data_IF_639715577576
#
_entry.id   IF_639715577576
#
_cell.length_a   1.000
_cell.length_b   1.000
_cell.length_c   1.000
_cell.angle_alpha   90.00
_cell.angle_beta   90.00
_cell.angle_gamma   90.00
#
_symmetry.space_group_name_H-M   'P 1'
#
loop_
_entity.id
_entity.type
_entity.pdbx_description
1 polymer ?
#
# COMPACT_ATOMS: atom_id res chain seq x y z
N UNK A 1 -18.94 -11.06 0.68
CA UNK A 1 -19.95 -9.36 1.64
C UNK A 1 -18.91 -8.62 1.90
N UNK A 2 -18.58 -7.77 1.58
CA UNK A 2 -17.26 -6.45 1.87
C UNK A 2 -18.20 -6.25 2.82
N UNK A 3 -17.38 -6.53 3.69
CA UNK A 3 -18.01 -5.96 5.45
C UNK A 3 -17.00 -4.70 5.41
N UNK A 4 -17.61 -3.32 5.14
CA UNK A 4 -16.83 -2.49 5.64
C UNK A 4 -16.68 -2.41 7.02
N UNK A 5 -15.60 -3.20 7.57
CA UNK A 5 -15.18 -3.29 9.36
C UNK A 5 -15.43 -2.01 10.02
N UNK A 6 -16.04 -1.71 10.63
CA UNK A 6 -16.63 -1.08 11.17
C UNK A 6 -15.12 -1.41 12.99
N UNK A 7 -13.85 -1.16 12.23
CA UNK A 7 -12.71 -1.60 12.89
C UNK A 7 -11.64 -0.65 12.94
N UNK A 8 -11.64 0.31 13.75
CA UNK A 8 -10.83 1.17 13.56
C UNK A 8 -8.96 0.36 13.66
N UNK A 9 -8.20 0.79 12.43
CA UNK A 9 -7.22 0.51 13.15
C UNK A 9 -6.51 0.91 14.39
N UNK A 10 -5.42 -0.29 15.36
CA UNK A 10 -4.88 -0.21 16.64
C UNK A 10 -4.23 0.95 16.27
N UNK A 11 -3.64 1.72 16.64
CA UNK A 11 -2.63 2.23 16.90
C UNK A 11 -0.81 1.88 16.61
N UNK A 12 -0.98 0.43 16.69
CA UNK A 12 0.38 0.11 16.26
C UNK A 12 0.49 -0.70 14.20
N UNK A 13 -1.22 -0.84 14.37
CA UNK A 13 -1.29 -0.89 12.79
C UNK A 13 -1.34 0.22 11.63
N UNK A 14 -1.78 1.35 12.39
CA UNK A 14 -1.52 2.72 11.79
C UNK A 14 0.04 2.95 12.03
N UNK A 15 1.08 2.79 12.65
CA UNK A 15 2.69 2.67 12.34
C UNK A 15 3.12 1.69 11.20
N UNK A 16 2.23 1.09 11.09
CA UNK A 16 2.79 -0.39 9.94
C UNK A 16 2.15 0.29 8.82
N UNK A 17 0.85 0.98 8.63
CA UNK A 17 0.33 1.22 7.38
C UNK A 17 1.40 3.00 7.07
N UNK A 18 1.73 3.28 7.82
CA UNK A 18 2.35 4.53 7.28
C UNK A 18 3.42 4.61 6.72
N UNK A 19 4.45 3.93 7.82
CA UNK A 19 5.47 2.76 7.12
C UNK A 19 5.83 2.37 5.47
N UNK A 20 4.47 1.07 6.12
CA UNK A 20 4.37 1.17 4.23
C UNK A 20 3.87 1.80 3.41
N UNK A 21 3.07 3.12 3.70
CA UNK A 21 3.08 3.91 2.65
C UNK A 21 3.94 4.67 2.20
N UNK A 22 4.51 5.01 3.09
CA UNK A 22 5.78 6.21 2.99
C UNK A 22 7.17 5.56 1.82
N UNK A 23 7.30 4.31 2.55
CA UNK A 23 8.25 3.38 1.44
C UNK A 23 7.65 2.88 0.39
N UNK A 24 6.80 2.69 0.13
CA UNK A 24 5.87 2.73 -1.42
C UNK A 24 5.80 3.85 -2.06
N UNK A 25 5.08 5.23 -1.63
CA UNK A 25 5.18 6.25 -1.94
C UNK A 25 6.70 6.43 -2.29
N UNK A 26 7.50 6.94 -2.06
CA UNK A 26 9.01 7.24 -2.47
C UNK A 26 9.45 5.87 -3.44
N UNK A 27 9.28 4.57 -3.00
CA UNK A 27 9.22 3.70 -4.74
C UNK A 27 8.64 4.01 -6.11
N UNK A 28 7.73 4.51 -5.67
CA UNK A 28 6.86 4.86 -7.29
C UNK A 28 7.11 6.36 -7.94
N UNK A 29 7.75 7.81 -6.34
CA UNK A 29 8.06 8.45 -7.03
C UNK A 29 9.45 8.16 -7.57
N UNK A 30 10.42 7.20 -7.14
CA UNK A 30 11.68 6.83 -8.19
C UNK A 30 11.00 6.27 -9.81
N UNK A 31 10.41 5.65 -9.48
CA UNK A 31 10.21 4.35 -10.62
C UNK A 31 9.26 4.98 -12.18
N UNK A 32 8.97 6.69 -11.74
CA UNK A 32 8.47 7.51 -12.87
C UNK A 32 7.08 7.30 -12.62
N UNK A 33 6.31 6.77 -11.38
CA UNK A 33 4.77 5.95 -11.76
C UNK A 33 4.11 7.21 -11.79
N UNK A 34 4.00 8.40 -12.46
CA UNK A 34 3.28 10.09 -11.81
C UNK A 34 1.88 9.43 -11.91
N UNK A 35 1.22 8.88 -12.68
CA UNK A 35 0.24 8.32 -12.51
C UNK A 35 -0.96 7.59 -11.41
N UNK A 36 0.08 7.31 -10.77
CA UNK A 36 -0.53 6.55 -9.15
C UNK A 36 -1.09 7.73 -8.36
N UNK A 37 -1.62 7.97 -7.77
CA UNK A 37 -2.47 8.98 -6.92
C UNK A 37 -1.99 8.64 -5.17
N UNK A 38 -1.97 9.06 -4.18
CA UNK A 38 -1.11 8.41 -2.74
C UNK A 38 -2.84 8.45 -2.64
N UNK A 39 -4.34 8.92 -2.88
CA UNK A 39 -5.01 8.33 -2.35
C UNK A 39 -5.49 6.53 -2.71
N UNK A 40 -5.24 6.47 -3.86
CA UNK A 40 -5.28 4.89 -4.39
C UNK A 40 -4.10 4.04 -3.69
N UNK A 41 -2.80 4.06 -3.69
CA UNK A 41 -1.53 3.72 -2.84
C UNK A 41 -2.26 3.60 -1.49
N UNK A 42 -2.88 4.64 -0.54
CA UNK A 42 -3.42 4.74 0.60
C UNK A 42 -4.58 3.45 1.08
N UNK A 43 -5.52 3.18 -0.20
CA UNK A 43 -6.64 2.59 0.35
C UNK A 43 -5.89 1.34 -0.79
N UNK A 44 -5.34 1.07 -1.09
CA UNK A 44 -4.41 -0.44 -1.58
C UNK A 44 -4.40 -1.09 0.23
N UNK A 45 -2.86 -0.26 0.09
CA UNK A 45 -2.25 -0.61 1.61
C UNK A 45 -3.48 -1.06 3.06
N UNK A 46 -4.07 0.17 2.97
CA UNK A 46 -5.48 -0.29 4.07
C UNK A 46 -5.79 -1.55 3.68
N UNK A 47 -6.40 -1.95 2.41
CA UNK A 47 -7.36 -3.32 1.92
C UNK A 47 -6.33 -4.50 3.04
N UNK A 48 -5.14 -4.34 2.08
CA UNK A 48 -4.08 -5.42 2.36
C UNK A 48 -3.89 -5.68 4.13
N UNK A 49 -4.02 -4.65 4.64
CA UNK A 49 -4.11 -4.43 6.49
C UNK A 49 -5.36 -4.82 6.89
N UNK A 50 -6.73 -4.76 6.25
CA UNK A 50 -8.02 -5.20 6.62
C UNK A 50 -7.80 -6.94 6.24
N UNK A 51 -7.02 -7.52 5.73
CA UNK A 51 -7.15 -8.83 5.11
C UNK A 51 -6.22 -9.63 6.18
N UNK A 52 -5.36 -8.99 7.00
CA UNK A 52 -4.60 -9.27 7.69
C UNK A 52 -3.80 -9.18 7.50
N UNK A 53 -2.60 -8.52 6.67
CA UNK A 53 -1.36 -7.79 6.48
C UNK A 53 -1.25 -7.26 7.66
N UNK A 54 0.29 -7.71 8.17
CA UNK A 54 1.23 -6.52 9.68
C UNK A 54 2.37 -6.89 9.07
N UNK A 55 2.64 -6.87 8.29
CA UNK A 55 4.06 -6.91 7.81
C UNK A 55 4.68 -5.17 6.83
N UNK A 56 5.24 -4.80 6.93
CA UNK A 56 5.04 -3.32 6.56
C UNK A 56 5.97 -3.65 4.88
N UNK A 57 6.83 -4.62 4.79
CA UNK A 57 7.55 -4.80 3.68
C UNK A 57 6.79 -5.33 2.84
N UNK A 58 5.73 -6.32 3.04
CA UNK A 58 4.72 -7.09 2.48
C UNK A 58 3.73 -6.05 1.53
N UNK A 59 3.48 -5.18 2.65
CA UNK A 59 2.05 -4.42 2.70
C UNK A 59 2.83 -3.25 1.22
N UNK A 60 3.73 -3.04 1.68
CA UNK A 60 4.88 -2.37 0.57
C UNK A 60 4.86 -2.96 -1.02
N UNK A 61 5.62 -4.35 -0.76
CA UNK A 61 5.82 -4.91 -2.49
C UNK A 61 4.43 -5.06 -2.93
N UNK A 62 3.54 -5.97 -1.81
CA UNK A 62 1.66 -6.13 -2.77
C UNK A 62 1.35 -4.91 -3.22
N UNK A 63 1.14 -3.67 -2.72
CA UNK A 63 0.60 -2.49 -3.02
C UNK A 63 1.13 -2.06 -4.18
N UNK A 64 2.66 -2.14 -4.28
CA UNK A 64 3.51 -1.84 -5.92
C UNK A 64 2.82 -3.14 -6.86
N UNK A 65 3.17 -4.10 -6.30
CA UNK A 65 2.74 -4.99 -7.32
C UNK A 65 1.10 -4.87 -8.30
N UNK A 66 0.36 -4.62 -7.23
CA UNK A 66 -1.12 -4.54 -7.42
C UNK A 66 -1.14 -2.94 -8.59
N UNK A 67 -0.51 -2.06 -7.97
CA UNK A 67 -0.44 -0.80 -8.84
C UNK A 67 0.10 -0.27 -9.71
N UNK A 68 1.98 -0.75 -10.32
CA UNK A 68 2.31 -0.61 -11.41
C UNK A 68 2.25 -2.03 -12.24
N UNK A 69 1.99 -1.92 -13.09
CA UNK A 69 1.91 -2.77 -14.21
C UNK A 69 3.73 -3.53 -14.65
N UNK A 70 3.47 -5.06 -14.41
CA UNK A 70 4.31 -5.13 -14.83
C UNK A 70 5.85 -4.96 -15.53
N UNK A 71 5.18 -4.26 -16.92
CA UNK A 71 5.65 -3.35 -17.55
C UNK A 71 6.92 -1.90 -17.03
N UNK A 72 6.63 -2.01 -16.40
CA UNK A 72 7.17 -0.59 -15.55
C UNK A 72 8.43 -1.07 -14.94
N UNK A 73 8.60 -1.93 -14.61
CA UNK A 73 9.74 -3.18 -13.50
C UNK A 73 10.93 -3.00 -14.70
N UNK A 74 10.60 -2.97 -16.63
CA UNK A 74 11.67 -3.07 -17.00
C UNK A 74 12.09 -1.60 -17.64
N UNK A 75 13.44 -1.36 -16.60
CA UNK A 75 14.86 -1.11 -16.99
C UNK A 75 16.16 -1.55 -16.54
#
# INVERSE_FOLDING_TARGET
MLGIGSGSFDPETLVILETAFDEAWITLKTNGSGNIRPDELARRTCHLAMEGERDPVRLHDRALGELVPAATWRE
#
